data_IF_544910872081
#
_entry.id   IF_544910872081
#
_cell.length_a   1.000
_cell.length_b   1.000
_cell.length_c   1.000
_cell.angle_alpha   90.00
_cell.angle_beta   90.00
_cell.angle_gamma   90.00
#
_symmetry.space_group_name_H-M   'P 1'
#
loop_
_entity.id
_entity.type
_entity.pdbx_description
1 polymer ?
#
# COMPACT_ATOMS: atom_id res chain seq x y z
N UNK A 1 66.43 0.72 51.96
CA UNK A 1 66.05 -0.54 51.50
C UNK A 1 64.58 0.17 51.17
N UNK A 2 64.34 0.66 49.63
CA UNK A 2 62.93 1.00 49.57
C UNK A 2 61.96 -0.19 49.31
N UNK A 3 60.90 -0.20 49.54
CA UNK A 3 59.90 -0.71 49.28
C UNK A 3 58.64 -0.09 47.80
N UNK A 4 58.86 -1.09 46.51
CA UNK A 4 58.24 -0.54 45.92
C UNK A 4 56.89 -0.88 45.94
N UNK A 5 55.68 -0.13 46.06
CA UNK A 5 54.94 -0.88 45.96
C UNK A 5 53.96 -0.64 44.42
N UNK A 6 53.59 -2.11 44.22
CA UNK A 6 53.18 -2.08 42.66
C UNK A 6 51.94 -2.19 43.07
N UNK A 7 51.32 -0.43 42.20
CA UNK A 7 49.68 -0.74 42.05
C UNK A 7 49.38 -1.20 40.89
N UNK A 8 48.30 -2.36 40.62
CA UNK A 8 48.16 -2.98 39.91
C UNK A 8 46.69 -1.67 39.18
N UNK A 9 46.41 -1.26 38.47
CA UNK A 9 45.82 -0.40 37.71
C UNK A 9 44.85 -1.64 37.41
N UNK A 10 43.57 -1.86 37.78
CA UNK A 10 42.52 -2.57 37.41
C UNK A 10 41.71 -1.48 35.87
N UNK A 11 42.26 -1.85 34.75
CA UNK A 11 42.15 -1.23 33.51
C UNK A 11 40.10 -2.16 33.17
N UNK A 12 38.92 -1.84 34.39
CA UNK A 12 37.77 -2.17 33.93
C UNK A 12 37.28 -1.51 32.48
N UNK A 13 37.57 -2.19 31.61
CA UNK A 13 36.74 -2.37 30.03
C UNK A 13 35.39 -2.15 30.21
N UNK A 14 35.11 -1.31 30.70
CA UNK A 14 33.20 -1.06 30.17
C UNK A 14 33.02 -1.04 28.57
N UNK A 15 32.74 -2.31 28.51
CA UNK A 15 32.08 -2.67 27.05
C UNK A 15 30.61 -2.17 26.91
N UNK A 16 30.56 -1.28 26.69
CA UNK A 16 29.27 -1.21 26.42
C UNK A 16 28.52 -1.24 25.02
N UNK A 17 27.59 -2.22 25.47
CA UNK A 17 26.87 -2.75 24.81
C UNK A 17 25.67 -1.73 24.20
N UNK A 18 26.20 -1.65 23.21
CA UNK A 18 25.18 -0.62 21.69
C UNK A 18 23.90 -1.62 21.55
N UNK A 19 22.98 -1.74 22.68
CA UNK A 19 22.30 -2.29 22.04
C UNK A 19 21.20 -1.85 20.70
N UNK A 20 21.59 -2.11 19.55
CA UNK A 20 20.90 -1.69 18.54
C UNK A 20 19.42 -1.52 18.92
N UNK A 21 18.44 -1.02 19.20
CA UNK A 21 16.97 -0.99 19.73
C UNK A 21 16.97 -1.24 18.00
N UNK A 22 15.97 -1.89 17.87
CA UNK A 22 15.47 -1.88 16.41
C UNK A 22 14.36 -0.85 16.17
N UNK A 23 14.24 -0.20 14.79
CA UNK A 23 13.50 0.53 14.58
C UNK A 23 11.98 0.79 15.03
N UNK A 24 11.87 0.82 16.32
CA UNK A 24 10.38 0.58 16.93
C UNK A 24 9.58 2.50 16.62
N UNK A 25 10.16 3.22 15.74
CA UNK A 25 9.64 4.65 15.43
C UNK A 25 8.92 4.05 13.90
N UNK A 26 9.20 2.71 13.01
CA UNK A 26 8.67 2.82 11.74
C UNK A 26 7.40 1.96 12.02
N UNK A 27 7.50 0.96 12.84
CA UNK A 27 6.36 -0.13 13.25
C UNK A 27 4.83 0.71 14.43
N UNK A 28 5.30 1.86 14.81
CA UNK A 28 4.66 2.49 15.68
C UNK A 28 3.82 3.62 14.60
N UNK A 29 4.75 4.20 13.44
CA UNK A 29 3.90 4.71 12.51
C UNK A 29 3.17 4.09 11.69
N UNK A 30 3.43 2.93 11.32
CA UNK A 30 2.15 2.28 10.60
C UNK A 30 1.09 1.47 11.31
N UNK A 31 1.30 1.10 12.08
CA UNK A 31 0.40 0.80 13.14
C UNK A 31 -0.66 2.27 13.61
N UNK A 32 -0.21 3.25 13.93
CA UNK A 32 -0.79 4.71 14.19
C UNK A 32 -1.70 4.92 13.00
N UNK A 33 -1.07 5.01 11.76
CA UNK A 33 -1.84 5.74 10.37
C UNK A 33 -2.85 4.38 10.31
N UNK A 34 -2.53 2.88 10.34
CA UNK A 34 -3.72 1.87 9.56
C UNK A 34 -5.00 1.95 10.31
N UNK A 35 -4.41 2.36 11.59
CA UNK A 35 -5.71 2.24 12.82
C UNK A 35 -6.74 2.78 12.43
N UNK A 36 -6.31 3.61 11.83
CA UNK A 36 -7.79 4.98 11.47
C UNK A 36 -8.12 4.65 9.51
N UNK A 37 -7.72 3.52 9.53
CA UNK A 37 -8.19 3.05 8.40
C UNK A 37 -9.35 1.99 8.03
N UNK A 38 -10.09 1.79 7.18
CA UNK A 38 -11.61 1.17 6.86
C UNK A 38 -10.94 -0.68 7.51
N UNK A 39 -9.66 -1.33 7.34
CA UNK A 39 -9.24 -2.25 7.06
C UNK A 39 -7.70 -2.52 7.84
N UNK A 40 -7.17 -2.16 9.22
CA UNK A 40 -5.95 -1.72 9.66
C UNK A 40 -5.34 -3.06 9.55
N UNK A 41 -5.69 -4.45 9.82
CA UNK A 41 -4.70 -5.48 9.40
C UNK A 41 -4.03 -5.80 8.47
N UNK A 42 -5.22 -6.01 6.94
CA UNK A 42 -5.02 -5.58 5.71
C UNK A 42 -3.86 -4.55 5.65
N UNK A 43 -4.32 -3.39 5.68
CA UNK A 43 -3.00 -2.11 5.76
C UNK A 43 -1.81 -1.81 6.62
N UNK A 44 -1.71 -3.06 7.48
CA UNK A 44 -0.40 -3.27 8.50
C UNK A 44 0.34 -4.29 7.15
N UNK A 45 -0.27 -5.22 6.61
CA UNK A 45 0.11 -6.01 6.29
C UNK A 45 1.03 -5.69 5.04
N UNK A 46 -0.08 -5.24 3.80
CA UNK A 46 -0.02 -4.32 2.68
C UNK A 46 1.62 -3.71 2.98
N UNK A 47 1.78 -2.89 3.99
CA UNK A 47 2.97 -1.99 3.69
C UNK A 47 4.17 -2.62 4.87
N UNK A 48 4.06 -3.65 5.43
CA UNK A 48 5.44 -4.33 5.85
C UNK A 48 5.96 -5.42 5.28
N UNK A 49 4.80 -5.64 4.05
CA UNK A 49 5.37 -6.49 3.09
C UNK A 49 6.53 -5.43 1.76
N UNK A 50 6.22 -4.74 1.65
CA UNK A 50 6.94 -3.84 1.07
C UNK A 50 8.32 -3.76 1.31
N UNK A 51 9.22 -3.92 0.92
CA UNK A 51 10.61 -3.53 1.61
C UNK A 51 11.22 -2.44 1.44
N UNK A 52 10.45 -1.10 1.07
CA UNK A 52 10.74 0.57 1.16
C UNK A 52 9.99 0.65 2.26
N UNK A 53 9.45 -0.43 3.14
CA UNK A 53 8.49 0.58 4.37
C UNK A 53 9.46 0.20 5.39
N UNK A 54 11.05 0.12 5.75
CA UNK A 54 11.75 -0.09 6.43
C UNK A 54 12.17 1.90 6.45
N UNK A 55 12.44 2.35 5.10
CA UNK A 55 12.51 3.41 5.03
C UNK A 55 11.68 4.72 5.14
N UNK A 56 10.97 4.26 5.00
CA UNK A 56 9.74 5.62 5.66
C UNK A 56 9.26 6.43 6.78
N UNK A 57 9.38 7.53 7.12
CA UNK A 57 9.19 8.53 7.98
C UNK A 57 8.14 9.12 8.24
N UNK A 58 7.39 9.33 7.38
CA UNK A 58 6.04 9.77 7.52
C UNK A 58 4.87 9.05 6.57
N UNK A 59 3.28 10.08 7.16
CA UNK A 59 2.42 9.39 6.53
C UNK A 59 2.13 9.57 5.05
N UNK A 60 2.93 10.51 4.34
CA UNK A 60 2.75 10.79 2.95
C UNK A 60 3.75 9.56 2.08
N UNK A 61 4.68 9.24 3.18
CA UNK A 61 5.23 7.50 2.20
C UNK A 61 4.58 6.61 2.46
N UNK A 62 3.94 6.20 3.65
CA UNK A 62 2.82 5.35 3.54
C UNK A 62 2.02 4.97 2.25
N UNK A 63 1.40 6.63 2.09
CA UNK A 63 0.73 6.79 1.05
C UNK A 63 0.96 6.36 -0.21
N UNK A 64 2.33 6.25 -0.55
CA UNK A 64 3.05 5.61 -1.53
C UNK A 64 3.29 4.83 -1.76
N UNK A 65 3.56 3.71 -0.75
CA UNK A 65 3.77 2.60 -0.66
C UNK A 65 2.45 1.86 -0.68
N UNK A 66 0.85 2.46 -0.76
CA UNK A 66 -0.13 1.92 -0.55
C UNK A 66 -0.71 2.31 -2.08
N UNK A 67 -0.29 3.18 -2.72
CA UNK A 67 -0.50 3.55 -3.99
C UNK A 67 0.25 2.82 -5.28
N UNK A 68 1.23 1.87 -4.82
CA UNK A 68 1.90 0.66 -5.63
C UNK A 68 1.30 -0.59 -5.74
N UNK A 69 1.29 -0.78 -3.89
CA UNK A 69 0.42 -1.78 -3.71
C UNK A 69 -1.31 -1.85 -4.54
N UNK A 70 -1.54 -0.36 -4.68
CA UNK A 70 -3.12 -0.72 -5.85
C UNK A 70 -2.87 -1.06 -6.83
N UNK A 71 -1.89 -0.32 -7.68
CA UNK A 71 -1.01 -0.92 -9.02
C UNK A 71 -0.88 -2.45 -9.03
N UNK A 72 -0.50 -2.89 -8.28
CA UNK A 72 0.10 -4.54 -8.16
C UNK A 72 -1.00 -5.06 -8.17
N UNK A 73 -2.30 -4.78 -6.95
CA UNK A 73 -3.31 -5.59 -7.21
C UNK A 73 -4.72 -5.57 -8.36
N UNK A 74 -4.54 -4.44 -8.63
CA UNK A 74 -5.45 -3.80 -10.03
C UNK A 74 -4.29 -4.81 -11.56
N UNK A 75 -3.19 -5.14 -11.40
CA UNK A 75 -2.80 -6.14 -12.90
C UNK A 75 -3.36 -7.68 -12.63
N UNK A 76 -3.87 -8.05 -11.47
CA UNK A 76 -4.15 -9.50 -11.80
C UNK A 76 -5.21 -9.54 -12.76
N UNK A 77 -6.90 -8.71 -12.00
CA UNK A 77 -7.72 -8.68 -12.52
C UNK A 77 -7.85 -8.33 -14.17
N UNK A 78 -7.00 -7.35 -14.62
CA UNK A 78 -6.57 -6.29 -15.83
C UNK A 78 -6.13 -7.55 -16.77
N UNK A 79 -5.61 -8.36 -16.28
CA UNK A 79 -4.48 -9.30 -17.11
C UNK A 79 -6.19 -10.52 -17.70
N UNK A 80 -7.24 -10.69 -15.93
CA UNK A 80 -7.94 -11.66 -16.68
C UNK A 80 -8.91 -11.53 -17.23
N UNK A 81 -9.35 -10.04 -17.08
CA UNK A 81 -10.25 -9.45 -18.48
C UNK A 81 -9.71 -9.06 -19.53
N UNK A 82 -8.57 -9.33 -19.52
CA UNK A 82 -7.79 -9.02 -20.90
C UNK A 82 -7.70 -10.46 -21.97
N UNK A 83 -7.61 -11.43 -21.04
CA UNK A 83 -8.16 -13.28 -21.39
C UNK A 83 -9.41 -13.49 -22.08
N UNK A 84 -10.30 -13.06 -20.85
CA UNK A 84 -11.89 -12.85 -21.00
C UNK A 84 -12.42 -12.51 -22.17
N UNK A 85 -11.85 -11.16 -22.58
CA UNK A 85 -12.03 -10.52 -23.52
C UNK A 85 -11.50 -11.37 -24.79
N UNK A 86 -10.72 -11.70 -25.35
CA UNK A 86 -9.67 -11.40 -26.01
C UNK A 86 -10.53 -13.43 -26.17
N UNK A 87 -11.08 -14.22 -25.62
CA UNK A 87 -11.43 -15.46 -25.70
C UNK A 87 -12.85 -15.43 -26.63
N UNK A 88 -13.79 -14.59 -26.66
CA UNK A 88 -14.58 -14.37 -27.50
C UNK A 88 -15.54 -14.96 -27.01
N UNK A 89 -15.69 -15.86 -26.06
CA UNK A 89 -16.29 -16.96 -25.61
C UNK A 89 -17.40 -16.46 -24.67
N UNK A 90 -18.27 -15.17 -24.35
CA UNK A 90 -18.56 -14.67 -23.74
C UNK A 90 -19.31 -13.45 -24.15
N UNK A 91 -20.03 -12.95 -25.47
CA UNK A 91 -21.06 -12.30 -25.86
C UNK A 91 -21.94 -11.47 -25.16
N UNK A 92 -21.99 -12.28 -24.33
CA UNK A 92 -23.24 -11.61 -23.39
C UNK A 92 -23.07 -10.46 -22.32
N UNK A 93 -21.53 -10.83 -22.32
CA UNK A 93 -20.84 -9.58 -20.84
C UNK A 93 -19.79 -8.72 -22.00
N UNK A 94 -19.27 -9.00 -23.06
CA UNK A 94 -18.56 -7.96 -23.87
C UNK A 94 -18.12 -6.84 -23.62
N UNK A 95 -19.40 -6.28 -23.30
CA UNK A 95 -19.39 -4.77 -22.89
C UNK A 95 -18.95 -4.46 -21.57
N UNK A 96 -19.35 -4.71 -20.63
CA UNK A 96 -18.82 -4.91 -19.50
C UNK A 96 -17.48 -5.29 -18.66
N UNK A 97 -16.95 -6.35 -19.97
CA UNK A 97 -15.47 -7.17 -19.40
C UNK A 97 -14.46 -5.96 -20.16
N UNK A 98 -14.90 -5.18 -21.42
CA UNK A 98 -14.01 -4.01 -21.96
C UNK A 98 -13.95 -2.70 -20.78
N UNK A 99 -15.78 -2.11 -19.88
CA UNK A 99 -15.52 -0.95 -19.47
C UNK A 99 -15.08 -1.34 -18.48
N UNK A 100 -14.68 -2.84 -17.69
CA UNK A 100 -13.99 -3.11 -16.53
C UNK A 100 -12.37 -3.07 -16.82
N UNK A 101 -12.27 -3.48 -17.96
CA UNK A 101 -10.43 -3.50 -18.40
C UNK A 101 -10.09 -1.93 -18.45
N UNK A 102 -10.88 -1.06 -19.13
CA UNK A 102 -10.66 0.58 -19.20
C UNK A 102 -10.39 0.87 -17.91
N UNK A 103 -11.60 0.53 -16.69
CA UNK A 103 -11.21 0.87 -15.58
C UNK A 103 -9.90 0.63 -14.90
N UNK A 104 -9.35 -0.70 -14.78
CA UNK A 104 -8.20 -1.11 -14.52
C UNK A 104 -6.98 -0.56 -14.92
N UNK A 105 -7.27 -0.52 -16.15
CA UNK A 105 -6.02 0.35 -16.96
C UNK A 105 -6.04 1.53 -16.43
N UNK A 106 -7.01 2.46 -16.47
CA UNK A 106 -7.06 4.28 -15.48
C UNK A 106 -5.98 3.88 -14.11
N UNK A 107 -7.01 2.97 -13.28
CA UNK A 107 -6.03 2.44 -12.13
C UNK A 107 -4.68 2.80 -12.30
N UNK A 108 -4.28 1.84 -13.11
CA UNK A 108 -2.80 1.68 -13.33
C UNK A 108 -1.93 2.62 -13.80
N UNK A 109 -2.27 3.16 -15.15
CA UNK A 109 -1.71 4.40 -15.76
C UNK A 109 -2.12 5.60 -15.65
N UNK A 110 -3.18 5.66 -15.00
CA UNK A 110 -3.13 7.38 -14.64
C UNK A 110 -3.64 7.70 -13.21
N UNK A 111 -4.36 7.00 -12.43
CA UNK A 111 -4.99 7.29 -11.02
C UNK A 111 -3.74 7.22 -10.41
N UNK A 112 -3.07 5.93 -9.96
CA UNK A 112 -2.25 5.60 -8.92
C UNK A 112 -0.86 6.85 -9.21
N UNK A 113 -0.12 6.53 -10.59
CA UNK A 113 0.58 7.67 -10.87
C UNK A 113 0.27 8.74 -10.44
N UNK A 114 -0.54 9.70 -10.60
CA UNK A 114 -0.96 11.06 -10.25
C UNK A 114 -1.17 10.45 -8.36
N UNK A 115 -1.89 10.08 -7.89
CA UNK A 115 -2.12 9.96 -6.18
C UNK A 115 -0.45 10.00 -6.01
N UNK A 116 0.49 9.56 -6.76
CA UNK A 116 2.06 9.11 -6.02
C UNK A 116 2.50 10.62 -5.59
N UNK A 117 2.34 11.29 -7.24
CA UNK A 117 3.02 12.37 -7.44
C UNK A 117 1.93 13.68 -6.38
N UNK A 118 0.72 13.66 -6.24
CA UNK A 118 0.42 14.10 -5.56
C UNK A 118 0.41 14.28 -4.22
N UNK A 119 1.35 12.91 -3.26
CA UNK A 119 1.94 13.29 -2.18
C UNK A 119 3.30 13.77 -1.95
N UNK A 120 4.12 13.59 -3.26
CA UNK A 120 5.23 14.05 -3.17
C UNK A 120 5.29 15.26 -3.38
N UNK A 121 4.00 16.21 -3.93
CA UNK A 121 4.05 17.89 -4.06
C UNK A 121 3.06 18.61 -2.95
N UNK A 122 3.15 17.44 -1.95
CA UNK A 122 2.67 17.99 -0.77
C UNK A 122 0.72 18.21 -1.07
N UNK A 123 0.08 17.72 -1.71
CA UNK A 123 -1.41 17.61 -1.96
C UNK A 123 -2.74 16.28 -1.73
N UNK A 124 -2.20 15.90 -0.41
CA UNK A 124 -2.70 14.66 -0.49
C UNK A 124 -4.48 14.38 -1.05
N UNK A 125 -5.05 15.69 -0.70
CA UNK A 125 -6.54 16.02 -0.83
C UNK A 125 -6.51 15.36 -2.30
N UNK A 126 -5.61 15.24 -3.11
CA UNK A 126 -6.02 15.07 -4.60
C UNK A 126 -5.49 13.67 -4.47
N UNK A 127 -4.36 13.08 -3.79
CA UNK A 127 -4.45 11.35 -3.63
C UNK A 127 -5.86 10.62 -3.20
N UNK A 128 -6.63 11.35 -2.18
CA UNK A 128 -7.56 10.94 -1.91
C UNK A 128 -8.96 10.62 -2.69
N UNK A 129 -8.94 12.04 -3.94
CA UNK A 129 -10.04 11.49 -4.50
C UNK A 129 -9.37 10.72 -5.91
N UNK A 130 -8.17 10.70 -6.14
CA UNK A 130 -7.66 9.31 -7.00
C UNK A 130 -8.59 7.92 -6.64
N UNK A 131 -7.83 7.65 -5.10
CA UNK A 131 -8.10 6.42 -4.23
C UNK A 131 -9.62 6.13 -4.62
N UNK A 132 -10.27 7.26 -4.01
CA UNK A 132 -11.82 7.00 -4.29
C UNK A 132 -12.84 7.31 -5.67
N UNK A 133 -11.75 7.71 -6.69
CA UNK A 133 -12.36 7.19 -7.91
C UNK A 133 -11.69 5.44 -8.27
N UNK A 134 -10.45 5.07 -7.68
CA UNK A 134 -10.45 3.65 -8.12
C UNK A 134 -11.41 3.16 -7.52
N UNK A 135 -11.72 3.63 -6.07
CA UNK A 135 -12.35 2.07 -5.46
C UNK A 135 -13.89 2.40 -6.00
N UNK A 136 -14.48 3.71 -6.56
CA UNK A 136 -15.87 3.75 -7.43
C UNK A 136 -15.62 2.95 -8.54
N UNK A 137 -14.68 2.95 -9.65
CA UNK A 137 -14.58 2.81 -10.94
C UNK A 137 -14.82 0.93 -10.51
N UNK A 138 -14.01 0.39 -9.68
CA UNK A 138 -13.86 -0.93 -9.38
C UNK A 138 -15.78 -1.67 -8.62
N UNK A 139 -16.08 -0.61 -8.17
CA UNK A 139 -17.45 -0.99 -7.52
C UNK A 139 -18.42 -0.78 -8.69
N UNK A 140 -18.07 -0.08 -9.36
CA UNK A 140 -18.87 0.08 -11.10
C UNK A 140 -18.98 -1.42 -11.94
N UNK A 141 -17.48 -1.16 -11.70
CA UNK A 141 -16.81 -2.64 -12.75
C UNK A 141 -17.88 -4.03 -12.25
N UNK A 142 -18.25 -4.36 -10.77
CA UNK A 142 -18.37 -5.19 -10.23
C UNK A 142 -20.20 -5.65 -10.38
N UNK A 143 -20.34 -3.92 -10.01
CA UNK A 143 -22.03 -4.20 -10.23
C UNK A 143 -22.52 -4.43 -11.68
N UNK A 144 -21.53 -4.19 -12.72
CA UNK A 144 -22.07 -4.21 -14.16
C UNK A 144 -22.42 -5.46 -14.60
N UNK A 145 -22.21 -6.38 -13.83
CA UNK A 145 -22.24 -8.34 -13.76
C UNK A 145 -23.56 -8.53 -13.02
N UNK A 146 -24.48 -7.82 -12.83
CA UNK A 146 -25.69 -7.99 -11.77
C UNK A 146 -25.04 -9.64 -10.37
N UNK A 147 -24.03 -9.02 -9.91
CA UNK A 147 -23.57 -10.59 -8.89
C UNK A 147 -22.67 -11.51 -9.50
N UNK A 148 -22.67 -11.75 -11.12
CA UNK A 148 -22.43 -12.61 -11.50
C UNK A 148 -20.81 -12.10 -12.45
N UNK A 149 -19.76 -11.21 -11.79
CA UNK A 149 -18.38 -11.01 -12.54
C UNK A 149 -17.58 -12.35 -11.91
N UNK A 150 -16.83 -12.60 -13.19
CA UNK A 150 -15.86 -13.52 -13.21
C UNK A 150 -14.67 -13.22 -12.57
N UNK A 151 -14.46 -11.76 -11.94
CA UNK A 151 -13.20 -11.01 -11.10
C UNK A 151 -14.09 -10.89 -9.64
N UNK A 152 -15.12 -11.27 -9.02
CA UNK A 152 -15.29 -10.46 -8.18
C UNK A 152 -14.51 -10.32 -6.83
N UNK A 153 -13.70 -11.80 -6.38
CA UNK A 153 -12.82 -11.70 -5.55
C UNK A 153 -11.62 -10.45 -5.77
N UNK A 154 -11.15 -10.31 -6.95
CA UNK A 154 -9.80 -9.20 -7.18
C UNK A 154 -10.73 -7.88 -7.23
N UNK A 155 -11.92 -7.54 -7.65
CA UNK A 155 -12.86 -6.18 -7.56
C UNK A 155 -13.06 -5.89 -5.52
N UNK A 156 -12.89 -7.24 -4.97
CA UNK A 156 -12.99 -6.83 -3.49
C UNK A 156 -11.83 -6.53 -2.90
N UNK A 157 -10.94 -7.08 -3.41
CA UNK A 157 -9.86 -6.55 -2.91
C UNK A 157 -8.97 -5.17 -3.33
N UNK A 158 -9.09 -4.84 -4.57
CA UNK A 158 -8.59 -3.57 -5.15
C UNK A 158 -9.47 -2.76 -4.64
N UNK A 159 -10.79 -2.71 -4.30
CA UNK A 159 -11.67 -1.65 -3.49
C UNK A 159 -10.91 -1.87 -2.29
N UNK A 160 -10.98 -2.71 -1.33
CA UNK A 160 -10.15 -2.65 -0.03
C UNK A 160 -8.56 -1.58 -0.26
N UNK A 161 -8.24 -1.91 -0.76
CA UNK A 161 -6.42 -1.63 -1.29
C UNK A 161 -6.62 0.24 -1.22
N UNK A 162 -7.70 0.65 -2.37
CA UNK A 162 -8.37 2.00 -2.72
C UNK A 162 -8.93 2.76 -1.40
N UNK A 163 -9.66 1.82 -0.56
CA UNK A 163 -10.58 2.45 0.76
C UNK A 163 -9.17 2.68 1.75
N UNK A 164 -8.27 1.68 1.97
CA UNK A 164 -7.02 2.08 2.66
C UNK A 164 -6.46 3.38 2.11
N UNK A 165 -5.62 3.60 0.72
CA UNK A 165 -5.31 4.77 0.40
C UNK A 165 -6.05 5.72 0.69
N UNK A 166 -7.47 5.79 0.45
CA UNK A 166 -7.92 7.06 0.15
C UNK A 166 -8.28 7.56 1.98
N UNK A 167 -7.54 6.41 3.38
CA UNK A 167 -7.84 6.73 4.66
C UNK A 167 -6.73 7.54 4.91
N UNK A 168 -5.63 7.06 4.32
CA UNK A 168 -4.62 7.10 4.21
C UNK A 168 -4.27 9.01 4.19
N UNK A 169 -4.53 9.32 3.00
CA UNK A 169 -4.19 10.64 2.32
C UNK A 169 -5.39 11.52 3.48
N UNK A 170 -6.77 11.63 3.75
CA UNK A 170 -7.28 11.66 4.22
C UNK A 170 -6.93 12.39 5.79
N UNK A 171 -5.43 11.61 6.67
CA UNK A 171 -5.23 11.90 7.77
C UNK A 171 -3.77 13.24 7.66
N UNK A 172 -3.78 13.57 6.09
CA UNK A 172 -3.11 14.95 6.15
C UNK A 172 -3.33 16.08 5.74
#
# INVERSE_FOLDING_TARGET
MKHFSLNTLLCTIVVASIAIAPCESDDKLITQTCSKTPYPAQCISYIKADDNSKDVRDVPGLGIIMAQVLVLEAQAPKDILFVLLGAGKRPDIQVQLKTCLESYSFIIKTAMPAAIDSFKIGKPRLAEDYANTAALVVSKCEKSFNGKSPITNENNVTHEVARILGAIAKQL
#
